data_IF_703631675874
#
_entry.id   IF_703631675874
#
_cell.length_a   1.000
_cell.length_b   1.000
_cell.length_c   1.000
_cell.angle_alpha   90.00
_cell.angle_beta   90.00
_cell.angle_gamma   90.00
#
_symmetry.space_group_name_H-M   'P 1'
#
loop_
_entity.id
_entity.type
_entity.pdbx_description
1 polymer ?
#
# COMPACT_ATOMS: atom_id res chain seq x y z
N UNK A 1 -5.51 -5.21 -21.49
CA UNK A 1 -5.49 -3.21 -21.30
C UNK A 1 -5.85 -3.00 -19.98
N UNK A 2 -4.65 -3.02 -19.11
CA UNK A 2 -5.14 -3.22 -17.97
C UNK A 2 -3.89 -2.19 -17.04
N UNK A 3 -4.39 -0.72 -17.28
CA UNK A 3 -4.03 0.18 -16.64
C UNK A 3 -3.75 0.26 -15.18
N UNK A 4 -2.99 0.94 -14.80
CA UNK A 4 -3.17 0.69 -13.42
C UNK A 4 -4.60 1.71 -12.85
N UNK A 5 -5.28 1.51 -12.43
CA UNK A 5 -6.83 2.23 -11.67
C UNK A 5 -6.62 3.05 -10.50
N UNK A 6 -5.81 3.16 -9.78
CA UNK A 6 -5.60 3.23 -8.37
C UNK A 6 -3.78 2.68 -7.71
N UNK A 7 -3.23 4.03 -7.10
CA UNK A 7 -1.75 3.79 -6.52
C UNK A 7 -2.15 3.88 -4.96
N UNK A 8 -2.18 3.13 -4.27
CA UNK A 8 -2.14 3.15 -2.71
C UNK A 8 -1.05 3.91 -2.22
N UNK A 9 -0.55 4.29 -1.05
CA UNK A 9 -0.12 4.93 -0.62
C UNK A 9 0.29 5.31 0.97
N UNK A 10 1.07 5.76 1.69
CA UNK A 10 0.97 6.08 3.03
C UNK A 10 0.06 7.39 3.07
N UNK A 11 -0.71 6.73 4.39
CA UNK A 11 -1.17 8.49 4.88
C UNK A 11 -0.55 9.63 5.11
N UNK A 12 0.43 10.27 4.60
CA UNK A 12 1.30 11.34 4.39
C UNK A 12 1.31 12.31 3.33
N UNK A 13 1.25 13.70 4.12
CA UNK A 13 1.18 14.49 3.40
C UNK A 13 2.46 14.60 1.66
N UNK A 14 3.53 14.17 2.26
CA UNK A 14 4.69 14.57 1.47
C UNK A 14 5.05 12.84 0.73
N UNK A 15 4.26 12.12 1.17
CA UNK A 15 4.23 10.83 0.14
C UNK A 15 3.25 10.76 -0.70
N UNK A 16 1.73 11.20 -0.28
CA UNK A 16 1.02 11.60 -1.49
C UNK A 16 1.30 13.10 -2.37
N UNK A 17 1.78 13.94 -2.33
CA UNK A 17 2.66 14.82 -2.95
C UNK A 17 3.84 14.04 -4.29
N UNK A 18 4.08 13.24 -3.75
CA UNK A 18 5.56 12.50 -4.72
C UNK A 18 4.56 11.60 -5.42
N UNK A 19 3.60 11.31 -4.85
CA UNK A 19 2.77 10.01 -6.10
C UNK A 19 2.37 10.52 -6.90
N UNK A 20 1.56 11.89 -6.16
CA UNK A 20 0.77 13.45 -7.37
C UNK A 20 1.72 13.33 -8.38
N UNK A 21 2.72 14.07 -8.37
CA UNK A 21 3.86 14.66 -9.06
C UNK A 21 4.46 13.42 -10.34
N UNK A 22 4.76 12.05 -9.43
CA UNK A 22 4.94 10.64 -10.21
C UNK A 22 3.62 10.58 -11.47
N UNK A 23 2.82 10.66 -11.01
CA UNK A 23 1.57 10.36 -11.92
C UNK A 23 1.61 11.07 -13.04
N UNK A 24 1.59 12.65 -12.72
CA UNK A 24 1.82 13.64 -13.81
C UNK A 24 2.54 13.78 -14.26
N UNK A 25 4.12 13.03 -13.67
CA UNK A 25 5.62 12.92 -15.14
C UNK A 25 4.82 11.69 -15.75
N UNK A 26 4.38 10.54 -15.75
CA UNK A 26 4.12 9.41 -16.08
C UNK A 26 2.84 10.01 -17.41
N UNK A 27 2.09 10.59 -17.29
CA UNK A 27 1.14 11.37 -17.72
C UNK A 27 1.42 12.05 -19.18
N UNK A 28 2.28 12.81 -19.06
CA UNK A 28 3.21 13.77 -19.40
C UNK A 28 4.22 13.09 -20.87
N UNK A 29 4.82 11.92 -20.12
CA UNK A 29 5.70 11.25 -21.06
C UNK A 29 5.03 10.42 -21.24
N UNK A 30 3.82 9.36 -21.22
CA UNK A 30 3.38 8.41 -21.56
C UNK A 30 2.12 8.73 -22.31
N UNK A 31 1.71 9.52 -21.85
CA UNK A 31 0.54 10.18 -22.41
C UNK A 31 -0.87 9.29 -21.88
N UNK A 32 -0.89 8.81 -20.51
CA UNK A 32 -1.71 8.02 -20.07
C UNK A 32 -3.29 8.68 -20.67
N UNK A 33 -3.87 7.98 -20.56
CA UNK A 33 -5.39 8.20 -21.40
C UNK A 33 -6.35 8.41 -20.10
N UNK A 34 -6.09 7.64 -18.67
CA UNK A 34 -6.71 7.90 -17.69
C UNK A 34 -6.11 8.18 -16.33
N UNK A 35 -5.47 8.80 -15.72
CA UNK A 35 -5.13 9.32 -14.72
C UNK A 35 -5.38 8.45 -13.50
N UNK A 36 -4.53 7.77 -12.85
CA UNK A 36 -4.82 6.24 -11.57
C UNK A 36 -5.46 7.35 -10.20
N UNK A 37 -6.15 6.96 -9.50
CA UNK A 37 -6.41 7.29 -8.25
C UNK A 37 -5.76 7.49 -7.22
N UNK A 38 -5.43 8.32 -6.81
CA UNK A 38 -4.56 8.45 -5.35
C UNK A 38 -5.28 7.94 -4.25
N UNK A 39 -4.44 6.53 -3.27
CA UNK A 39 -5.54 6.06 -2.51
C UNK A 39 -4.47 6.08 -0.94
N UNK A 40 -4.91 6.59 0.18
CA UNK A 40 -4.34 6.56 1.20
C UNK A 40 -4.86 5.42 2.32
N UNK A 41 -3.89 4.52 2.68
CA UNK A 41 -4.29 3.29 3.61
C UNK A 41 -4.02 4.11 5.33
N UNK A 42 -4.82 3.44 6.10
CA UNK A 42 -4.81 3.58 7.19
C UNK A 42 -5.30 2.48 7.92
N UNK A 43 -5.50 2.10 9.46
CA UNK A 43 -5.82 1.03 10.14
C UNK A 43 -6.72 1.57 11.29
N UNK A 44 -7.60 0.99 11.69
CA UNK A 44 -8.00 0.87 13.01
C UNK A 44 -7.81 0.78 14.13
N UNK A 45 -6.79 -0.56 14.44
CA UNK A 45 -6.22 -0.88 15.42
C UNK A 45 -4.51 -1.03 14.87
N UNK A 46 -3.68 -1.76 15.69
CA UNK A 46 -2.84 -2.04 15.43
C UNK A 46 -2.30 -3.45 14.37
N UNK A 47 -1.81 -2.78 13.30
CA UNK A 47 -1.78 -3.58 12.18
C UNK A 47 -0.40 -4.39 11.71
N UNK A 48 0.08 -5.21 11.26
CA UNK A 48 1.53 -5.42 10.72
C UNK A 48 2.14 -4.59 9.17
N UNK A 49 1.02 -4.13 8.65
CA UNK A 49 1.12 -3.17 7.37
C UNK A 49 1.37 -1.78 8.17
N UNK A 50 1.06 -1.16 9.16
CA UNK A 50 1.43 -0.06 9.98
C UNK A 50 2.43 -0.55 11.06
N UNK A 51 3.49 -0.83 10.41
CA UNK A 51 4.93 -0.30 11.41
C UNK A 51 6.11 -0.25 10.89
N UNK A 52 7.21 0.29 12.00
CA UNK A 52 8.49 0.33 11.31
C UNK A 52 9.53 0.11 12.30
N UNK A 53 10.72 -0.53 11.54
CA UNK A 53 11.92 -0.57 12.71
C UNK A 53 12.47 0.76 13.36
N UNK A 54 12.40 0.20 14.84
CA UNK A 54 13.20 0.90 15.82
C UNK A 54 14.18 0.31 16.52
N UNK A 55 15.53 1.19 16.54
CA UNK A 55 16.44 0.69 17.78
C UNK A 55 17.51 1.78 18.07
N UNK A 56 17.71 1.87 19.27
CA UNK A 56 18.79 2.47 19.97
C UNK A 56 19.96 2.41 19.53
N UNK A 57 20.52 3.46 18.43
CA UNK A 57 21.51 3.64 17.48
C UNK A 57 23.26 3.95 18.69
N UNK A 58 22.89 3.85 20.44
CA UNK A 58 24.06 3.93 20.99
C UNK A 58 24.60 2.13 21.77
N UNK A 59 22.91 1.36 21.52
CA UNK A 59 23.15 0.10 21.73
C UNK A 59 23.34 -0.34 20.67
N UNK A 60 23.95 -0.22 19.30
CA UNK A 60 24.68 -0.39 18.19
C UNK A 60 26.54 -0.66 18.30
N UNK A 61 26.90 -1.88 18.44
CA UNK A 61 28.22 -2.20 18.84
C UNK A 61 29.33 -1.85 17.91
N UNK A 62 30.18 -1.27 17.93
CA UNK A 62 31.28 -0.15 16.82
C UNK A 62 31.86 -0.51 16.25
N UNK A 63 31.79 -2.31 16.43
CA UNK A 63 32.43 -3.43 15.38
C UNK A 63 31.64 -4.29 14.45
N UNK A 64 29.87 -3.49 14.41
CA UNK A 64 29.36 -4.12 13.72
C UNK A 64 29.04 -3.28 12.15
N UNK A 65 29.09 -4.63 11.60
CA UNK A 65 28.87 -4.34 9.83
C UNK A 65 27.83 -3.68 9.17
N UNK A 66 27.04 -3.62 10.52
CA UNK A 66 25.63 -2.92 9.78
C UNK A 66 25.04 -3.53 8.45
N UNK A 67 24.53 -4.54 8.50
CA UNK A 67 24.14 -5.00 7.27
C UNK A 67 22.45 -4.68 6.95
N UNK A 68 21.97 -4.22 8.86
CA UNK A 68 20.87 -3.53 8.11
C UNK A 68 20.52 -1.92 7.41
N UNK A 69 21.93 -1.44 7.14
CA UNK A 69 21.94 -0.16 6.31
C UNK A 69 21.95 -0.34 5.17
N UNK A 70 22.58 -1.60 4.75
CA UNK A 70 22.53 -2.04 3.20
C UNK A 70 21.26 -2.47 3.21
N UNK A 71 20.82 -3.56 3.20
CA UNK A 71 19.35 -3.84 3.28
C UNK A 71 18.50 -3.13 2.51
N UNK A 72 18.38 -1.63 3.13
CA UNK A 72 17.10 -0.98 3.78
C UNK A 72 17.15 -0.17 2.69
N UNK A 73 15.72 -0.78 1.45
CA UNK A 73 15.71 0.25 0.04
C UNK A 73 15.66 1.44 0.27
N UNK A 74 14.90 2.06 1.11
CA UNK A 74 14.60 3.65 1.71
C UNK A 74 15.79 4.28 2.24
N UNK A 75 17.18 3.55 2.22
CA UNK A 75 18.01 4.49 2.66
C UNK A 75 17.49 4.78 4.36
N UNK A 76 16.83 4.40 5.12
CA UNK A 76 16.17 4.87 6.18
C UNK A 76 17.04 4.53 7.72
N UNK A 77 17.94 4.03 7.48
CA UNK A 77 18.91 3.50 8.86
C UNK A 77 20.24 4.30 8.40
N UNK A 78 20.70 5.38 9.45
CA UNK A 78 21.75 6.17 9.30
C UNK A 78 22.74 6.07 10.24
N UNK A 79 24.02 5.92 10.15
CA UNK A 79 24.76 6.51 11.71
C UNK A 79 25.87 7.40 11.28
N UNK A 80 25.61 8.37 10.48
CA UNK A 80 26.35 9.70 10.36
C UNK A 80 27.17 10.47 11.38
N UNK A 81 26.23 10.65 12.77
CA UNK A 81 27.02 11.19 13.84
C UNK A 81 28.24 10.78 14.59
N UNK A 82 28.19 9.20 14.39
CA UNK A 82 29.42 9.32 14.99
C UNK A 82 30.62 9.18 14.44
N UNK A 83 30.97 10.20 12.32
CA UNK A 83 32.04 10.18 11.81
C UNK A 83 32.08 11.51 11.86
N UNK A 84 31.43 12.37 12.21
CA UNK A 84 31.69 13.79 12.43
C UNK A 84 32.79 14.52 13.73
N UNK A 85 33.71 13.29 14.08
CA UNK A 85 34.37 13.87 15.24
C UNK A 85 35.97 14.52 14.28
N UNK A 86 35.58 13.99 12.91
CA UNK A 86 37.10 14.54 11.65
C UNK A 86 36.95 15.48 11.46
N UNK A 87 37.92 16.69 11.78
CA UNK A 87 37.92 17.87 11.76
C UNK A 87 37.55 18.62 9.99
N UNK A 88 36.14 19.12 9.21
CA UNK A 88 36.49 20.06 8.09
C UNK A 88 35.71 21.20 9.00
N UNK A 89 36.23 22.45 9.21
CA UNK A 89 35.71 23.98 8.58
C UNK A 89 34.89 23.48 7.43
N UNK A 90 33.85 23.60 6.97
CA UNK A 90 33.36 24.68 6.39
C UNK A 90 32.03 24.90 6.32
N UNK A 91 31.01 25.92 6.70
CA UNK A 91 30.06 26.84 6.74
C UNK A 91 28.92 26.30 5.87
N UNK A 92 28.46 25.23 6.20
CA UNK A 92 26.73 24.82 5.79
C UNK A 92 26.34 25.04 6.84
N UNK A 93 24.92 24.88 6.73
CA UNK A 93 24.05 24.67 7.70
C UNK A 93 23.77 23.60 8.54
N UNK A 94 23.66 23.67 10.36
CA UNK A 94 23.75 22.20 10.59
C UNK A 94 22.62 21.37 9.96
N UNK A 95 23.47 20.22 9.13
CA UNK A 95 22.51 19.01 9.35
C UNK A 95 22.60 18.22 10.31
N UNK A 96 21.14 18.25 10.95
CA UNK A 96 20.94 17.40 12.11
C UNK A 96 21.21 15.98 11.73
N UNK A 97 22.21 15.50 12.36
CA UNK A 97 22.91 14.53 11.69
C UNK A 97 21.79 13.13 12.81
N UNK A 98 21.27 12.41 12.02
CA UNK A 98 20.26 12.07 12.49
C UNK A 98 20.84 10.27 12.77
N UNK A 99 21.36 9.72 13.79
CA UNK A 99 21.61 8.27 14.14
C UNK A 99 20.79 7.26 14.31
N UNK A 100 20.43 6.38 13.36
CA UNK A 100 18.95 5.01 13.96
C UNK A 100 18.10 5.10 12.85
N UNK A 101 17.33 4.77 12.83
CA UNK A 101 16.38 5.08 12.03
C UNK A 101 15.19 6.33 11.50
N UNK A 102 15.49 6.85 10.23
CA UNK A 102 14.69 7.43 9.43
C UNK A 102 13.36 7.46 9.75
N UNK A 103 12.60 7.75 10.23
CA UNK A 103 11.20 7.33 10.33
C UNK A 103 10.48 8.08 9.17
N UNK A 104 10.38 9.13 8.65
CA UNK A 104 9.63 9.28 7.30
C UNK A 104 10.17 8.52 6.05
N UNK A 105 11.77 7.78 6.28
CA UNK A 105 11.40 6.96 4.89
C UNK A 105 11.63 5.29 5.41
N UNK A 106 11.33 5.13 6.40
CA UNK A 106 11.07 3.92 7.12
C UNK A 106 9.83 3.19 6.83
N UNK A 107 9.07 2.41 5.77
CA UNK A 107 7.99 2.13 5.27
C UNK A 107 7.64 0.89 5.89
N UNK A 108 8.43 0.11 6.88
CA UNK A 108 8.20 -0.91 7.59
C UNK A 108 8.17 -2.13 6.89
N UNK A 109 9.34 -2.34 5.45
CA UNK A 109 9.25 -3.80 5.11
C UNK A 109 9.81 -4.52 5.76
N UNK A 110 10.48 -4.56 7.01
CA UNK A 110 11.29 -5.20 8.04
C UNK A 110 12.38 -5.92 7.09
N UNK A 111 12.81 -6.10 6.47
CA UNK A 111 14.55 -6.05 5.71
C UNK A 111 15.19 -6.30 6.94
N UNK A 112 15.42 -5.07 7.41
CA UNK A 112 16.44 -4.94 8.63
C UNK A 112 16.07 -5.73 9.75
N UNK A 113 15.35 -6.02 10.00
CA UNK A 113 15.03 -7.21 11.34
C UNK A 113 15.99 -8.48 11.29
N UNK A 114 15.80 -9.21 10.33
CA UNK A 114 16.36 -10.52 10.32
C UNK A 114 17.85 -10.60 9.83
N UNK A 115 18.58 -9.35 9.32
CA UNK A 115 19.79 -9.27 9.28
C UNK A 115 20.87 -9.05 10.40
N UNK A 116 19.94 -8.18 11.18
CA UNK A 116 20.57 -7.62 12.33
C UNK A 116 21.32 -8.66 13.35
N UNK A 117 22.27 -8.91 12.72
CA UNK A 117 23.62 -10.22 13.94
C UNK A 117 23.32 -9.68 15.01
N UNK A 118 23.10 -8.93 16.44
CA UNK A 118 22.58 -8.57 17.12
C UNK A 118 21.18 -8.71 18.08
N UNK A 119 20.56 -8.46 16.98
CA UNK A 119 18.95 -8.59 17.01
C UNK A 119 18.40 -7.55 17.61
N UNK A 120 18.92 -6.28 17.63
CA UNK A 120 18.67 -5.08 18.31
C UNK A 120 17.56 -4.08 17.48
N UNK A 121 17.23 -4.51 16.26
CA UNK A 121 15.78 -3.86 16.03
C UNK A 121 14.54 -4.72 16.08
N UNK A 122 13.60 -3.86 16.54
CA UNK A 122 12.30 -3.81 17.01
C UNK A 122 11.90 -3.75 15.98
N UNK A 123 10.35 -3.91 15.82
CA UNK A 123 9.17 -4.08 15.30
C UNK A 123 8.59 -3.02 16.13
N UNK A 124 7.95 -1.86 15.58
CA UNK A 124 6.93 -0.95 16.63
C UNK A 124 5.54 -0.65 15.53
N UNK A 125 4.74 -0.88 15.96
CA UNK A 125 3.29 -0.75 15.44
C UNK A 125 2.73 0.56 15.62
N UNK A 126 2.33 1.39 14.65
CA UNK A 126 1.78 2.65 15.15
C UNK A 126 0.34 2.31 14.64
N UNK A 127 -0.95 3.02 14.66
CA UNK A 127 -1.81 3.71 14.53
C UNK A 127 -1.35 5.13 13.63
N UNK A 128 -2.49 5.25 12.26
CA UNK A 128 -2.64 6.54 12.09
C UNK A 128 -3.46 7.51 12.45
N UNK A 129 -3.21 8.94 12.72
CA UNK A 129 -3.75 9.78 13.45
C UNK A 129 -5.30 10.05 12.54
N UNK A 130 -6.46 10.36 13.30
CA UNK A 130 -7.43 10.17 12.49
C UNK A 130 -7.68 11.79 12.36
N UNK A 131 -6.78 12.55 13.13
CA UNK A 131 -7.00 14.09 12.74
C UNK A 131 -6.05 14.48 11.92
N UNK A 132 -4.87 14.02 11.61
CA UNK A 132 -3.92 14.27 10.44
C UNK A 132 -4.50 13.61 9.30
N UNK A 133 -5.29 12.26 9.09
CA UNK A 133 -5.56 11.94 8.22
C UNK A 133 -6.94 12.96 7.72
N UNK A 134 -7.95 13.17 8.32
CA UNK A 134 -9.21 13.97 8.27
C UNK A 134 -8.51 15.20 7.41
N UNK A 135 -7.60 16.13 7.92
CA UNK A 135 -6.42 17.01 6.94
C UNK A 135 -6.34 16.55 5.22
N UNK A 136 -5.76 15.78 5.65
CA UNK A 136 -4.95 15.51 4.26
C UNK A 136 -6.56 15.09 3.64
N UNK A 137 -7.63 14.18 3.82
CA UNK A 137 -8.78 13.73 3.40
C UNK A 137 -9.32 15.00 2.75
N UNK A 138 -8.82 16.26 2.95
CA UNK A 138 -9.61 18.06 3.19
C UNK A 138 -8.61 17.92 1.73
N UNK A 139 -7.98 17.85 1.61
CA UNK A 139 -6.65 17.99 0.22
C UNK A 139 -7.42 17.54 -1.23
N UNK A 140 -7.32 18.24 -1.97
CA UNK A 140 -7.98 17.93 -3.15
C UNK A 140 -7.19 16.99 -4.41
N UNK A 141 -5.88 16.58 -3.16
CA UNK A 141 -4.99 15.44 -4.56
C UNK A 141 -5.14 13.73 -3.84
N UNK A 142 -6.20 13.27 -3.16
CA UNK A 142 -6.56 12.32 -2.91
C UNK A 142 -8.13 11.77 -2.98
N UNK A 143 -7.99 10.60 -4.13
CA UNK A 143 -9.22 10.21 -4.47
C UNK A 143 -9.76 9.28 -3.49
N UNK A 144 -8.72 8.48 -3.08
CA UNK A 144 -9.70 7.14 -2.26
C UNK A 144 -8.88 6.88 -1.08
N UNK A 145 -9.78 5.91 -0.19
CA UNK A 145 -9.01 5.44 1.08
C UNK A 145 -9.20 4.34 1.61
N UNK A 146 -8.33 3.36 1.86
CA UNK A 146 -8.51 1.91 2.29
C UNK A 146 -8.34 2.01 4.20
N UNK A 147 -9.07 1.55 4.41
CA UNK A 147 -9.31 1.13 5.95
C UNK A 147 -9.18 0.02 6.24
N UNK A 148 -7.44 -0.47 6.76
CA UNK A 148 -7.10 -2.12 7.94
C UNK A 148 -7.70 -2.35 8.60
N UNK A 149 -8.40 -3.27 8.74
CA UNK A 149 -9.37 -3.63 10.30
C UNK A 149 -8.74 -5.08 10.35
N UNK A 150 -8.97 -5.45 11.68
CA UNK A 150 -8.62 -7.11 11.93
C UNK A 150 -10.15 -7.73 11.95
N UNK A 151 -11.25 -6.76 11.63
CA UNK A 151 -12.58 -7.16 11.35
C UNK A 151 -12.84 -8.08 12.91
N UNK A 152 -12.10 -8.17 13.98
CA UNK A 152 -12.64 -8.73 15.20
C UNK A 152 -13.55 -8.13 15.88
N UNK A 153 -13.11 -6.52 15.72
CA UNK A 153 -13.78 -5.79 16.67
C UNK A 153 -14.26 -4.13 15.96
N UNK A 154 -15.36 -3.86 16.38
CA UNK A 154 -16.02 -2.98 15.61
C UNK A 154 -15.73 -1.48 16.22
N UNK A 155 -15.56 -1.22 17.52
CA UNK A 155 -15.47 0.23 18.26
C UNK A 155 -14.22 0.99 17.85
N UNK A 156 -12.63 -0.06 17.70
CA UNK A 156 -11.88 1.38 16.70
C UNK A 156 -11.98 1.56 15.84
N UNK A 157 -12.80 0.80 14.84
CA UNK A 157 -13.47 1.26 13.30
C UNK A 157 -14.11 2.54 13.32
N UNK A 158 -15.67 2.49 14.32
CA UNK A 158 -16.65 3.47 14.52
C UNK A 158 -15.79 4.72 15.15
N UNK A 159 -14.40 4.22 16.07
CA UNK A 159 -13.92 5.48 16.89
C UNK A 159 -13.53 6.44 15.45
N UNK A 160 -12.42 5.75 14.52
CA UNK A 160 -11.73 6.48 13.31
C UNK A 160 -12.60 6.58 12.26
N UNK A 161 -13.58 6.34 11.99
CA UNK A 161 -15.12 6.71 11.39
C UNK A 161 -15.67 8.08 11.59
N UNK A 162 -15.46 7.80 12.68
CA UNK A 162 -16.25 9.23 13.42
C UNK A 162 -15.57 10.35 13.53
N UNK A 163 -14.27 9.72 13.98
CA UNK A 163 -13.09 10.97 14.05
C UNK A 163 -12.60 11.91 12.59
N UNK A 164 -12.20 10.99 11.22
CA UNK A 164 -12.58 11.24 9.89
C UNK A 164 -13.89 12.24 9.80
N UNK A 165 -15.13 11.85 10.61
CA UNK A 165 -16.21 13.19 10.00
C UNK A 165 -16.33 13.16 8.51
N UNK A 166 -17.03 14.82 7.99
CA UNK A 166 -17.08 15.01 7.38
C UNK A 166 -15.90 15.03 6.47
N UNK A 167 -14.68 15.08 6.35
CA UNK A 167 -13.68 14.60 5.15
C UNK A 167 -13.66 13.56 4.37
N UNK A 168 -15.01 12.43 4.80
CA UNK A 168 -14.73 11.46 3.95
C UNK A 168 -15.78 11.76 2.72
N UNK A 169 -16.26 12.80 2.61
CA UNK A 169 -17.23 13.45 1.37
C UNK A 169 -16.86 13.78 0.15
N UNK A 170 -15.12 14.05 0.27
CA UNK A 170 -14.13 14.14 -0.50
C UNK A 170 -13.75 13.00 -1.36
N UNK A 171 -14.05 11.98 -0.89
CA UNK A 171 -13.53 10.36 -1.60
C UNK A 171 -14.88 10.18 -2.39
N UNK A 172 -13.78 9.88 -3.53
CA UNK A 172 -14.50 8.74 -4.35
C UNK A 172 -14.33 7.41 -4.24
N UNK A 173 -13.89 6.88 -3.74
CA UNK A 173 -13.97 5.53 -2.70
C UNK A 173 -13.42 5.20 -1.54
N UNK A 174 -14.31 4.67 -0.77
CA UNK A 174 -13.33 3.83 0.56
C UNK A 174 -13.84 2.62 0.13
N UNK A 175 -12.40 2.02 0.63
CA UNK A 175 -12.05 0.19 0.51
C UNK A 175 -12.18 0.27 2.10
N UNK A 176 -12.37 -1.01 2.78
CA UNK A 176 -12.00 -1.89 3.74
C UNK A 176 -11.53 -2.89 3.95
N UNK A 177 -9.92 -3.27 4.22
CA UNK A 177 -9.48 -4.59 4.05
C UNK A 177 -9.86 -5.10 5.37
N UNK A 178 -10.07 -6.30 5.24
CA UNK A 178 -10.45 -7.18 6.43
C UNK A 178 -9.42 -8.70 6.25
N UNK A 179 -9.32 -9.47 6.96
CA UNK A 179 -8.73 -10.36 6.56
C UNK A 179 -10.33 -11.74 6.45
N UNK A 180 -9.68 -13.01 6.71
CA UNK A 180 -10.81 -13.92 6.12
C UNK A 180 -11.13 -14.27 8.13
N UNK A 181 -12.07 -13.73 8.67
CA UNK A 181 -12.48 -14.49 9.97
C UNK A 181 -13.71 -15.43 9.55
N UNK A 182 -13.45 -16.42 8.60
CA UNK A 182 -13.91 -17.59 8.92
C UNK A 182 -16.09 -16.67 8.53
N UNK A 183 -17.01 -17.97 9.50
CA UNK A 183 -17.83 -17.59 9.76
C UNK A 183 -18.35 -15.79 10.34
N UNK A 184 -17.17 -15.27 10.80
CA UNK A 184 -17.90 -13.98 11.26
C UNK A 184 -17.50 -12.93 10.59
N UNK A 185 -17.03 -13.06 9.45
CA UNK A 185 -16.85 -12.40 8.21
C UNK A 185 -17.68 -11.06 7.71
N UNK A 186 -19.04 -12.06 7.44
CA UNK A 186 -20.16 -11.02 6.89
C UNK A 186 -20.93 -10.41 7.84
N UNK A 187 -20.84 -11.09 9.18
CA UNK A 187 -21.34 -10.15 10.78
C UNK A 187 -20.35 -8.65 10.74
N UNK A 188 -19.02 -9.36 10.51
CA UNK A 188 -18.37 -7.82 10.94
C UNK A 188 -18.38 -7.15 9.71
N UNK A 189 -18.40 -7.57 8.02
CA UNK A 189 -18.64 -6.28 7.47
C UNK A 189 -20.16 -5.82 7.40
N UNK A 190 -21.26 -6.35 7.86
CA UNK A 190 -22.63 -5.63 7.89
C UNK A 190 -22.62 -4.50 9.10
N UNK A 191 -21.91 -4.92 10.28
CA UNK A 191 -21.29 -3.87 11.24
C UNK A 191 -20.72 -3.10 11.09
N UNK A 192 -19.42 -3.35 9.94
CA UNK A 192 -18.64 -2.03 9.51
C UNK A 192 -19.45 -0.92 8.53
N UNK A 193 -20.10 -1.92 7.70
CA UNK A 193 -20.82 -1.27 7.06
C UNK A 193 -21.76 -0.21 7.55
N UNK A 194 -22.83 -0.51 8.27
CA UNK A 194 -23.81 -0.15 9.16
C UNK A 194 -22.76 1.16 9.77
N UNK A 195 -22.16 1.14 9.96
CA UNK A 195 -21.16 2.21 10.74
C UNK A 195 -21.02 3.34 9.71
N UNK A 196 -20.62 2.67 8.68
CA UNK A 196 -20.64 3.85 7.39
C UNK A 196 -21.35 4.50 6.36
N UNK A 197 -22.64 3.77 6.52
CA UNK A 197 -24.08 3.95 5.54
C UNK A 197 -24.63 5.38 6.09
N UNK A 198 -24.51 5.71 7.10
CA UNK A 198 -25.01 7.13 7.15
C UNK A 198 -24.30 8.35 6.69
N UNK A 199 -22.79 7.85 6.81
CA UNK A 199 -21.92 9.30 5.61
C UNK A 199 -21.58 8.44 4.85
N UNK A 200 -21.85 7.80 4.07
CA UNK A 200 -21.09 7.03 2.76
C UNK A 200 -22.28 7.56 1.46
N UNK A 201 -21.17 8.52 1.12
CA UNK A 201 -21.86 9.18 -0.32
C UNK A 201 -20.82 8.33 -1.59
N UNK A 202 -19.56 7.83 -1.57
CA UNK A 202 -18.93 7.47 -2.64
C UNK A 202 -18.98 5.87 -2.70
N UNK A 203 -17.69 5.34 -3.57
CA UNK A 203 -18.11 3.41 -4.01
C UNK A 203 -17.34 2.76 -2.46
N UNK A 204 -17.91 1.51 -2.28
CA UNK A 204 -17.29 1.00 -1.47
C UNK A 204 -16.99 0.21 -1.81
N UNK A 205 -15.74 -0.73 -1.09
CA UNK A 205 -14.69 -1.53 -1.46
C UNK A 205 -14.31 -2.18 -0.82
N UNK A 206 -15.09 -3.95 -0.66
CA UNK A 206 -14.59 -4.61 0.24
C UNK A 206 -12.93 -5.30 -0.27
N UNK A 207 -11.69 -5.11 0.07
CA UNK A 207 -10.54 -5.70 0.16
C UNK A 207 -10.14 -6.96 0.88
N UNK A 208 -10.34 -8.30 0.16
CA UNK A 208 -10.01 -9.37 0.61
C UNK A 208 -8.32 -9.47 1.17
N UNK A 209 -8.43 -9.13 1.75
CA UNK A 209 -6.66 -9.14 2.28
C UNK A 209 -6.44 -10.30 3.17
N UNK A 210 -6.66 -11.51 2.49
CA UNK A 210 -6.48 -13.28 2.50
C UNK A 210 -5.30 -13.32 4.08
N UNK A 211 -4.22 -14.05 3.43
CA UNK A 211 -3.01 -14.60 4.21
C UNK A 211 -2.32 -13.12 4.00
N UNK A 212 -1.62 -12.26 5.50
CA UNK A 212 -0.92 -11.46 5.72
C UNK A 212 0.74 -12.01 4.27
N UNK A 213 1.54 -10.96 4.28
CA UNK A 213 2.12 -10.61 2.89
C UNK A 213 3.69 -10.91 3.79
N UNK A 214 3.90 -12.11 3.57
CA UNK A 214 4.64 -13.31 4.73
C UNK A 214 6.19 -13.33 3.42
N UNK A 215 6.29 -12.34 2.66
CA UNK A 215 7.69 -12.59 1.89
C UNK A 215 7.35 -13.82 1.16
N UNK A 216 6.18 -15.12 0.94
CA UNK A 216 6.28 -16.07 0.09
C UNK A 216 4.82 -15.56 -0.67
N UNK A 217 5.26 -15.37 -1.92
CA UNK A 217 4.55 -14.77 -2.94
C UNK A 217 4.15 -16.36 -4.15
N UNK A 218 4.14 -17.63 -3.52
CA UNK A 218 3.94 -18.85 -3.69
C UNK A 218 2.48 -19.05 -4.22
N UNK A 219 2.29 -20.61 -5.16
CA UNK A 219 0.95 -20.27 -5.87
C UNK A 219 -0.15 -20.87 -4.29
N UNK A 220 0.71 -20.95 -3.35
CA UNK A 220 -0.33 -21.19 -2.38
C UNK A 220 -1.10 -20.17 -2.00
N UNK A 221 -0.65 -19.41 -1.35
CA UNK A 221 -1.18 -17.90 -1.62
C UNK A 221 -2.78 -17.54 -1.84
N UNK A 222 -2.29 -17.41 -3.52
CA UNK A 222 -3.75 -17.20 -4.36
C UNK A 222 -4.99 -18.03 -4.43
N UNK A 223 -4.41 -19.49 -4.21
CA UNK A 223 -5.52 -20.51 -3.25
C UNK A 223 -6.60 -20.00 -2.73
N UNK A 224 -6.07 -19.91 -1.78
CA UNK A 224 -6.70 -19.14 -0.20
C UNK A 224 -7.31 -17.66 -0.34
N UNK A 225 -6.86 -17.08 -1.48
CA UNK A 225 -7.65 -15.77 -1.79
C UNK A 225 -9.07 -15.35 -2.65
N UNK A 226 -8.66 -16.57 -3.51
CA UNK A 226 -9.55 -17.17 -4.77
C UNK A 226 -10.75 -17.63 -3.76
N UNK A 227 -10.32 -18.93 -2.70
CA UNK A 227 -11.40 -19.13 -2.15
C UNK A 227 -12.34 -18.70 -1.16
N UNK A 228 -11.37 -17.71 -0.62
CA UNK A 228 -12.12 -16.52 0.39
C UNK A 228 -13.18 -15.59 -0.45
N UNK A 229 -12.70 -15.05 -1.68
CA UNK A 229 -13.64 -14.48 -2.79
C UNK A 229 -14.48 -15.43 -3.46
N UNK A 230 -14.47 -16.61 -3.31
CA UNK A 230 -15.83 -17.46 -3.92
C UNK A 230 -16.66 -17.50 -2.70
N UNK A 231 -16.35 -17.45 -1.38
CA UNK A 231 -17.10 -17.97 -0.55
C UNK A 231 -17.95 -16.52 -0.17
N UNK A 232 -17.34 -15.47 -0.37
CA UNK A 232 -18.39 -13.93 -0.08
C UNK A 232 -18.72 -13.48 -1.04
N UNK A 233 -18.64 -13.58 -2.52
CA UNK A 233 -19.47 -13.93 -4.07
C UNK A 233 -20.95 -14.68 -3.75
N UNK A 234 -20.89 -15.73 -3.36
CA UNK A 234 -21.64 -16.28 -3.28
C UNK A 234 -22.59 -15.92 -1.85
N UNK A 235 -22.14 -15.20 -0.84
CA UNK A 235 -22.83 -15.11 0.22
C UNK A 235 -24.09 -14.25 0.04
N UNK A 236 -25.41 -14.17 -0.01
CA UNK A 236 -26.84 -12.86 0.08
C UNK A 236 -26.83 -12.62 1.20
N UNK A 237 -26.34 -12.42 2.42
CA UNK A 237 -26.38 -11.71 3.42
C UNK A 237 -25.34 -10.52 3.69
N UNK A 238 -24.27 -10.62 2.86
CA UNK A 238 -23.08 -9.43 2.96
C UNK A 238 -23.74 -7.86 2.51
N UNK A 239 -23.20 -7.43 3.27
CA UNK A 239 -23.22 -5.65 2.63
C UNK A 239 -22.97 -5.65 1.36
N UNK A 240 -23.54 -4.11 0.84
CA UNK A 240 -23.18 -3.40 -0.39
C UNK A 240 -21.74 -3.41 -0.90
N UNK A 241 -21.20 -3.60 -2.27
CA UNK A 241 -19.61 -2.83 -2.58
C UNK A 241 -19.47 -4.02 -2.65
N UNK A 242 -18.24 -3.66 -4.02
CA UNK A 242 -17.41 -4.28 -5.29
C UNK A 242 -16.49 -5.20 -4.23
N UNK A 243 -15.81 -6.16 -4.62
CA UNK A 243 -15.06 -7.13 -4.07
C UNK A 243 -13.78 -6.75 -4.63
N UNK A 244 -12.73 -6.83 -3.99
CA UNK A 244 -11.29 -7.04 -4.61
C UNK A 244 -10.30 -7.79 -3.94
N UNK A 245 -9.22 -8.46 -4.48
CA UNK A 245 -8.23 -9.37 -3.81
C UNK A 245 -7.56 -8.72 -3.67
N UNK A 246 -6.80 -8.54 -2.68
CA UNK A 246 -5.56 -7.71 -2.24
C UNK A 246 -4.30 -8.62 -1.48
N UNK A 247 -4.81 -9.73 -0.52
CA UNK A 247 -3.37 -10.05 -0.21
C UNK A 247 -3.72 -11.35 -0.75
N UNK A 248 -2.12 -12.26 -0.55
CA UNK A 248 -2.14 -13.44 -1.19
C UNK A 248 -1.78 -13.25 -3.29
N UNK A 249 -1.66 -12.02 -3.74
CA UNK A 249 -2.16 -12.15 -4.91
C UNK A 249 -0.89 -11.88 -6.18
N UNK A 250 -0.50 -12.59 -6.90
CA UNK A 250 0.08 -12.33 -7.83
C UNK A 250 -0.04 -13.22 -9.44
N UNK A 251 0.84 -13.31 -10.37
CA UNK A 251 0.93 -13.32 -11.45
C UNK A 251 0.10 -14.57 -12.28
N UNK A 252 -1.05 -15.39 -10.90
CA UNK A 252 -1.69 -16.35 -10.97
C UNK A 252 -3.32 -16.09 -11.16
N UNK A 253 -3.25 -15.26 -10.55
CA UNK A 253 -4.60 -14.80 -9.88
C UNK A 253 -5.66 -14.63 -10.84
N UNK A 254 -5.20 -13.94 -11.85
CA UNK A 254 -6.61 -13.52 -12.83
C UNK A 254 -6.54 -14.88 -13.31
N UNK A 255 -6.05 -16.06 -13.85
CA UNK A 255 -6.15 -16.67 -14.49
C UNK A 255 -6.69 -17.74 -13.28
N UNK A 256 -6.55 -17.67 -12.31
CA UNK A 256 -7.04 -18.54 -10.74
C UNK A 256 -8.55 -17.88 -10.95
N UNK A 257 -9.10 -16.85 -11.23
CA UNK A 257 -10.62 -16.40 -11.56
C UNK A 257 -10.90 -16.45 -12.12
N UNK A 258 -10.27 -16.62 -13.43
CA UNK A 258 -11.10 -16.94 -15.06
C UNK A 258 -11.51 -18.29 -15.01
N UNK A 259 -10.68 -19.09 -14.17
CA UNK A 259 -11.49 -20.66 -14.36
C UNK A 259 -11.95 -20.86 -13.22
N UNK A 260 -12.48 -19.74 -12.44
CA UNK A 260 -13.65 -20.36 -11.57
C UNK A 260 -14.97 -19.10 -11.84
N UNK A 261 -14.99 -18.76 -13.13
CA UNK A 261 -15.85 -18.00 -13.56
C UNK A 261 -15.98 -16.50 -13.30
N UNK A 262 -15.16 -16.35 -11.90
CA UNK A 262 -15.11 -14.58 -11.03
C UNK A 262 -14.53 -13.45 -11.86
N UNK A 263 -14.30 -14.05 -12.77
CA UNK A 263 -13.42 -13.22 -13.74
C UNK A 263 -14.42 -12.26 -14.69
N UNK A 264 -15.01 -11.14 -14.42
CA UNK A 264 -15.85 -10.38 -15.46
C UNK A 264 -15.57 -9.07 -15.52
N UNK A 265 -14.84 -8.72 -16.66
CA UNK A 265 -14.84 -6.92 -17.30
C UNK A 265 -16.24 -6.52 -17.66
N UNK A 266 -16.65 -5.81 -16.26
CA UNK A 266 -17.72 -5.19 -16.79
C UNK A 266 -17.22 -3.65 -17.35
N UNK A 267 -18.12 -2.85 -18.28
CA UNK A 267 -17.67 -1.83 -18.90
C UNK A 267 -18.59 -1.27 -17.90
N UNK A 268 -18.10 0.08 -17.25
CA UNK A 268 -19.38 0.25 -15.82
C UNK A 268 -20.05 1.51 -16.48
N UNK A 269 -21.45 0.68 -16.85
CA UNK A 269 -22.38 1.64 -17.08
C UNK A 269 -22.98 2.29 -16.05
N UNK A 270 -22.98 3.86 -16.07
CA UNK A 270 -22.69 4.25 -15.08
C UNK A 270 -24.32 4.53 -14.16
N UNK A 271 -25.41 3.64 -14.68
CA UNK A 271 -27.11 3.95 -14.37
C UNK A 271 -27.32 2.52 -13.37
N UNK A 272 -26.61 1.57 -13.39
CA UNK A 272 -27.58 0.51 -12.85
C UNK A 272 -26.57 0.28 -11.33
N UNK A 273 -27.85 1.07 -10.44
CA UNK A 273 -27.30 1.57 -8.71
C UNK A 273 -27.91 -0.16 -8.03
N UNK A 274 -28.24 -1.49 -8.75
CA UNK A 274 -29.08 -2.52 -8.35
C UNK A 274 -28.48 -3.70 -8.80
N UNK A 275 -27.30 -3.68 -9.27
CA UNK A 275 -26.75 -5.59 -9.46
C UNK A 275 -26.34 -5.94 -8.67
N UNK A 276 -26.82 -6.92 -7.51
CA UNK A 276 -27.15 -8.00 -6.90
C UNK A 276 -25.91 -9.32 -7.20
N UNK A 277 -24.96 -8.62 -8.06
CA UNK A 277 -24.36 -9.74 -8.60
C UNK A 277 -23.14 -9.37 -8.10
N UNK A 278 -21.79 -10.39 -7.16
CA UNK A 278 -20.85 -10.04 -6.83
C UNK A 278 -19.94 -10.31 -7.38
N UNK A 279 -20.25 -8.57 -8.46
CA UNK A 279 -18.70 -8.77 -8.91
C UNK A 279 -17.15 -8.33 -8.51
N UNK A 280 -16.49 -9.23 -8.40
CA UNK A 280 -14.79 -9.14 -8.29
C UNK A 280 -14.85 -7.42 -9.26
N UNK A 281 -14.69 -6.78 -8.34
CA UNK A 281 -14.14 -5.24 -8.78
C UNK A 281 -12.86 -5.26 -9.46
N UNK A 282 -11.47 -5.57 -8.83
CA UNK A 282 -10.47 -5.40 -9.18
C UNK A 282 -9.37 -6.78 -8.19
N UNK A 283 -8.23 -6.44 -8.94
CA UNK A 283 -7.18 -7.21 -7.91
C UNK A 283 -6.09 -6.20 -7.32
N UNK A 284 -5.62 -6.26 -6.19
CA UNK A 284 -4.79 -5.03 -5.68
C UNK A 284 -3.24 -5.96 -5.93
N UNK A 285 -2.07 -5.52 -6.27
CA UNK A 285 -1.16 -5.77 -6.41
C UNK A 285 0.46 -4.95 -5.78
N UNK A 286 0.72 -5.42 -4.56
CA UNK A 286 2.22 -5.19 -3.32
C UNK A 286 2.82 -5.85 -4.17
N UNK A 287 3.58 -6.80 -3.44
CA UNK A 287 4.81 -8.03 -3.66
C UNK A 287 4.93 -8.19 -4.66
N UNK A 288 4.38 -8.34 -5.52
CA UNK A 288 4.20 -9.24 -7.00
C UNK A 288 4.41 -7.84 -8.03
N UNK A 289 4.09 -6.10 -7.75
CA UNK A 289 4.56 -5.52 -8.45
C UNK A 289 5.91 -4.83 -8.28
N UNK A 290 6.19 -5.12 -6.69
CA UNK A 290 7.87 -4.74 -6.77
C UNK A 290 8.95 -5.46 -7.43
N UNK A 291 8.46 -6.62 -7.77
CA UNK A 291 9.47 -8.02 -8.13
C UNK A 291 9.39 -7.51 -9.80
N UNK A 292 8.45 -7.00 -10.10
CA UNK A 292 8.56 -6.39 -11.36
C UNK A 292 8.95 -5.19 -11.60
N UNK A 293 8.76 -4.43 -10.85
CA UNK A 293 9.24 -2.77 -10.99
C UNK A 293 11.56 -2.77 -10.12
N UNK A 294 11.55 -3.72 -9.17
CA UNK A 294 12.57 -4.30 -8.82
C UNK A 294 13.59 -3.55 -9.95
N UNK A 295 13.53 -3.69 -11.44
CA UNK A 295 14.19 -3.40 -12.06
C UNK A 295 15.07 -1.88 -12.36
N UNK A 296 14.37 -1.12 -11.60
CA UNK A 296 14.25 0.34 -11.49
C UNK A 296 15.16 0.43 -10.45
N UNK A 297 16.10 -0.01 -9.86
CA UNK A 297 16.95 -0.17 -8.95
C UNK A 297 18.77 -0.04 -9.89
N UNK A 298 18.15 -0.59 -11.12
CA UNK A 298 19.74 -0.25 -11.85
C UNK A 298 19.78 1.32 -12.27
N UNK A 299 18.60 2.02 -12.62
CA UNK A 299 18.92 3.55 -12.89
C UNK A 299 19.43 4.27 -11.88
N UNK A 300 19.29 4.18 -11.02
CA UNK A 300 20.03 4.90 -9.86
C UNK A 300 21.29 4.76 -9.33
N UNK A 301 21.79 3.86 -10.33
CA UNK A 301 23.46 3.62 -10.12
C UNK A 301 24.25 4.37 -11.34
N UNK A 302 23.36 4.78 -12.28
CA UNK A 302 23.57 5.18 -13.42
C UNK A 302 23.67 6.54 -13.51
N UNK A 303 24.64 7.30 -14.43
CA UNK A 303 24.90 8.86 -14.77
C UNK A 303 23.94 9.53 -15.37
N UNK A 304 22.60 10.30 -14.93
CA UNK A 304 21.77 10.54 -15.46
C UNK A 304 22.00 11.48 -16.90
N UNK A 305 21.05 10.75 -17.99
CA UNK A 305 21.43 11.39 -19.55
C UNK A 305 22.72 10.46 -20.25
N UNK A 306 23.20 9.43 -19.83
CA UNK A 306 24.19 8.55 -20.05
C UNK A 306 23.06 7.64 -21.19
N UNK A 307 23.90 7.41 -22.47
CA UNK A 307 23.32 6.58 -23.55
C UNK A 307 22.61 5.14 -23.01
N UNK A 308 23.72 4.62 -21.58
CA UNK A 308 23.12 3.58 -21.12
C UNK A 308 21.56 3.84 -20.06
N UNK A 309 21.96 4.74 -19.58
CA UNK A 309 21.04 5.22 -18.55
C UNK A 309 19.46 5.46 -19.49
N UNK A 310 19.40 6.17 -20.59
CA UNK A 310 18.61 6.42 -21.79
C UNK A 310 18.37 5.19 -22.39
N UNK A 311 18.72 4.31 -22.80
CA UNK A 311 18.41 3.04 -23.47
C UNK A 311 17.49 1.58 -22.05
N UNK A 312 18.14 2.10 -21.15
CA UNK A 312 17.94 1.33 -20.45
C UNK A 312 16.55 1.83 -19.31
N UNK A 313 16.15 2.77 -19.36
CA UNK A 313 14.92 4.29 -19.22
C UNK A 313 14.07 3.51 -20.20
N UNK A 314 14.15 3.35 -21.41
CA UNK A 314 13.45 3.63 -22.19
C UNK A 314 12.99 2.02 -22.34
N UNK A 315 13.57 1.18 -22.43
CA UNK A 315 13.11 -0.37 -22.20
C UNK A 315 12.33 -0.54 -21.27
N UNK A 316 12.58 0.51 -20.19
CA UNK A 316 11.99 0.35 -18.96
C UNK A 316 10.33 0.93 -18.39
N UNK A 317 10.41 1.90 -19.34
CA UNK A 317 9.07 2.56 -19.61
C UNK A 317 8.10 1.83 -20.66
N UNK A 318 9.23 1.24 -21.61
CA UNK A 318 8.29 -0.16 -22.47
C UNK A 318 8.15 -1.02 -21.59
N UNK A 319 8.39 -1.71 -20.84
CA UNK A 319 8.79 -2.51 -19.89
C UNK A 319 7.26 -2.18 -19.23
N UNK A 320 7.19 -1.56 -18.10
CA UNK A 320 6.52 -0.72 -17.53
C UNK A 320 4.89 -0.61 -17.80
N UNK A 321 5.25 0.27 -19.34
CA UNK A 321 3.74 0.21 -19.91
C UNK A 321 3.50 -1.37 -20.54
N UNK A 322 4.23 -2.43 -21.15
CA UNK A 322 3.78 -3.39 -21.19
C UNK A 322 2.98 -4.38 -20.25
N UNK A 323 3.87 -4.34 -19.25
CA UNK A 323 3.19 -4.75 -17.69
C UNK A 323 1.53 -3.76 -17.27
N UNK A 324 1.53 -2.54 -17.90
CA UNK A 324 0.08 -2.09 -17.61
C UNK A 324 -0.70 -2.22 -18.96
N UNK A 325 -0.50 -2.95 -19.82
CA UNK A 325 -1.06 -3.37 -21.23
C UNK A 325 -1.23 -5.03 -20.87
N UNK A 326 -0.40 -5.67 -20.89
CA UNK A 326 -0.77 -7.12 -20.74
C UNK A 326 -1.51 -8.27 -20.07
N UNK A 327 -1.93 -7.39 -19.02
CA UNK A 327 -3.02 -7.99 -17.97
C UNK A 327 -4.24 -7.12 -17.91
#
# INVERSE_FOLDING_TARGET
>A
MGAVDCIDCAADASVVSAVNEGIEAATEIAGLQKRPWVMISVNDDKDLHFRKAEFDPEDCPADCSRPCEIVCPANAISFLGKSASGTSSNTELPRILVDGVITERCYGCGRCLPVCPYDKIREVTYVRDAATTADLLRRDDVDAMEIHTSGRQSAQFKELWCALGDSVENLKLIAVSLPNGGASTISSMNEMFSIMKPNLQCFNLWQLDGRPMSGDIGRGATKETIAFAIELAKAINRPPGFLQLAGGTNAHTIDGLRKKGLFQTTSIAVDSSNSADALIGGIAYGGYARKVTCLLSILCYLPYGSNLYMAIYQMMILRLLRLLVEY
#
